data_IF_742358475477
#
_entry.id   IF_742358475477
#
_cell.length_a   1.000
_cell.length_b   1.000
_cell.length_c   1.000
_cell.angle_alpha   90.00
_cell.angle_beta   90.00
_cell.angle_gamma   90.00
#
_symmetry.space_group_name_H-M   'P 1'
#
loop_
_entity.id
_entity.type
_entity.pdbx_description
1 polymer ?
#
# COMPACT_ATOMS: atom_id res chain seq x y z
N UNK A 1 -8.75 17.41 -4.88
CA UNK A 1 -7.82 18.36 -3.82
C UNK A 1 -5.74 18.56 -4.37
N UNK A 2 -5.82 16.58 -4.55
CA UNK A 2 -4.61 16.91 -4.69
C UNK A 2 -4.11 17.65 -6.51
N UNK A 3 -4.87 17.10 -7.08
CA UNK A 3 -5.02 18.16 -8.50
C UNK A 3 -5.04 19.31 -8.46
N UNK A 4 -5.71 20.24 -7.61
CA UNK A 4 -5.77 21.25 -8.03
C UNK A 4 -4.55 21.69 -6.90
N UNK A 5 -3.76 21.16 -5.61
CA UNK A 5 -2.87 22.00 -5.24
C UNK A 5 -1.65 21.33 -6.20
N UNK A 6 -1.49 20.75 -7.01
CA UNK A 6 -0.43 20.24 -7.59
C UNK A 6 -0.57 21.88 -8.54
N UNK A 7 -1.88 22.15 -9.38
CA UNK A 7 -1.63 23.32 -10.26
C UNK A 7 -1.72 24.38 -9.38
N UNK A 8 -2.14 24.53 -8.13
CA UNK A 8 -1.32 26.21 -7.48
C UNK A 8 -0.26 26.18 -7.60
N UNK A 9 0.93 25.16 -7.44
CA UNK A 9 2.50 24.92 -7.67
C UNK A 9 2.71 24.84 -9.17
N UNK A 10 1.85 25.00 -9.97
CA UNK A 10 1.75 25.96 -11.76
C UNK A 10 2.30 24.60 -12.22
N UNK A 11 1.93 23.35 -11.68
CA UNK A 11 1.41 22.14 -13.00
C UNK A 11 0.66 22.04 -13.89
N UNK A 12 0.40 21.82 -14.67
CA UNK A 12 -0.53 21.41 -15.58
C UNK A 12 -1.59 20.30 -15.06
N UNK A 13 -1.56 19.46 -14.25
CA UNK A 13 -2.61 18.72 -14.07
C UNK A 13 -4.44 18.42 -14.56
N UNK A 14 -4.43 17.21 -15.89
CA UNK A 14 -6.18 16.84 -15.76
C UNK A 14 -6.45 15.52 -15.34
N UNK A 15 -7.24 15.69 -14.46
CA UNK A 15 -7.63 14.07 -13.75
C UNK A 15 -8.71 13.48 -14.86
N UNK A 16 -8.52 12.21 -15.06
CA UNK A 16 -9.15 11.15 -15.83
C UNK A 16 -9.79 10.16 -14.83
N UNK A 17 -11.30 10.34 -14.44
CA UNK A 17 -12.39 9.28 -14.22
C UNK A 17 -12.34 7.93 -14.92
N UNK A 18 -11.39 6.98 -14.69
CA UNK A 18 -12.07 5.91 -15.17
C UNK A 18 -12.28 4.56 -14.40
N UNK A 19 -13.19 3.93 -14.81
CA UNK A 19 -13.95 2.75 -14.66
C UNK A 19 -12.55 1.75 -14.11
N UNK A 20 -13.15 0.49 -13.14
CA UNK A 20 -11.86 -0.16 -12.65
C UNK A 20 -11.27 -0.78 -13.90
N UNK A 21 -11.77 -1.16 -14.81
CA UNK A 21 -11.25 -2.24 -16.07
C UNK A 21 -10.18 -1.82 -16.99
N UNK A 22 -10.40 0.07 -16.86
CA UNK A 22 -9.65 1.00 -17.79
C UNK A 22 -8.69 1.61 -17.07
N UNK A 23 -8.74 1.58 -15.37
CA UNK A 23 -7.64 2.42 -14.66
C UNK A 23 -6.77 1.25 -15.07
N UNK A 24 -7.25 -0.26 -14.58
CA UNK A 24 -5.91 -1.70 -14.33
C UNK A 24 -5.39 -1.38 -15.88
N UNK A 25 -5.93 -0.97 -16.96
CA UNK A 25 -5.38 -1.21 -18.44
C UNK A 25 -4.08 -0.05 -18.50
N UNK A 26 -5.07 1.10 -17.89
CA UNK A 26 -3.84 2.01 -18.18
C UNK A 26 -2.50 1.72 -16.95
N UNK A 27 -2.51 1.47 -16.03
CA UNK A 27 -1.64 1.00 -15.35
C UNK A 27 -1.01 -0.33 -15.96
N UNK A 28 -0.89 -1.56 -15.91
CA UNK A 28 -0.58 -2.09 -16.92
C UNK A 28 0.09 -2.10 -18.24
N UNK A 29 -0.53 -0.82 -18.72
CA UNK A 29 0.12 -0.40 -20.23
C UNK A 29 1.12 1.13 -19.94
N UNK A 30 1.10 1.81 -18.68
CA UNK A 30 2.26 2.59 -18.82
C UNK A 30 1.05 4.26 -19.13
N UNK A 31 0.17 4.24 -19.25
CA UNK A 31 -0.58 5.30 -19.50
C UNK A 31 -1.23 6.37 -18.27
N UNK A 32 0.16 6.59 -18.10
CA UNK A 32 -0.43 7.80 -17.14
C UNK A 32 1.30 8.83 -16.96
N UNK A 33 0.21 9.79 -16.40
CA UNK A 33 1.97 10.82 -16.00
C UNK A 33 1.99 10.38 -14.03
N UNK A 34 1.11 10.72 -13.28
CA UNK A 34 0.90 10.47 -12.10
C UNK A 34 -0.87 9.39 -12.24
N UNK A 35 -0.28 8.70 -11.19
CA UNK A 35 -2.08 7.89 -10.85
C UNK A 35 -2.04 7.93 -9.38
N UNK A 36 -3.32 7.85 -8.46
CA UNK A 36 -3.47 7.86 -7.23
C UNK A 36 -4.08 6.22 -7.17
N UNK A 37 -3.55 5.28 -6.26
CA UNK A 37 -4.02 4.32 -6.30
C UNK A 37 -4.30 4.04 -4.62
N UNK A 38 -4.77 3.02 -4.35
CA UNK A 38 -4.24 2.17 -3.01
C UNK A 38 -3.91 0.82 -2.79
N UNK A 39 -2.82 0.75 -2.16
CA UNK A 39 -1.94 -0.75 -1.85
C UNK A 39 -2.24 -1.36 -0.59
N UNK A 40 -2.52 -2.60 -0.57
CA UNK A 40 -2.62 -3.14 0.71
C UNK A 40 -0.82 -3.92 1.00
N UNK A 41 -0.42 -3.10 1.76
CA UNK A 41 0.87 -3.97 2.60
C UNK A 41 0.68 -4.88 3.67
N UNK A 42 1.38 -5.77 3.33
CA UNK A 42 1.83 -6.41 4.14
C UNK A 42 2.30 -6.44 5.65
N UNK A 43 1.91 -7.05 6.48
CA UNK A 43 1.80 -6.73 8.42
C UNK A 43 3.72 -6.09 8.58
N UNK A 44 4.44 -6.55 7.63
CA UNK A 44 5.75 -5.96 8.16
C UNK A 44 6.09 -4.72 6.66
N UNK A 45 5.33 -4.25 6.38
CA UNK A 45 5.03 -3.23 5.53
C UNK A 45 6.61 -3.35 4.30
N UNK A 46 6.37 -4.39 3.84
CA UNK A 46 7.48 -4.48 2.68
C UNK A 46 6.60 -3.94 1.55
N UNK A 47 7.48 -3.15 1.10
CA UNK A 47 7.86 -2.12 -0.04
C UNK A 47 8.27 -2.92 -1.11
N UNK A 48 8.60 -3.63 -1.00
CA UNK A 48 9.22 -4.92 -2.29
C UNK A 48 8.49 -4.78 -3.37
N UNK A 49 6.85 -4.96 -2.87
CA UNK A 49 6.18 -5.18 -4.48
C UNK A 49 5.78 -3.97 -5.19
N UNK A 50 6.27 -2.94 -4.74
CA UNK A 50 6.50 -1.65 -5.74
C UNK A 50 7.85 -1.80 -6.64
N UNK A 51 8.84 -2.81 -6.32
CA UNK A 51 10.18 -2.87 -6.94
C UNK A 51 10.45 -4.02 -7.80
N UNK A 52 9.97 -4.71 -7.56
CA UNK A 52 10.03 -6.51 -8.10
C UNK A 52 9.45 -6.04 -9.31
N UNK A 53 10.52 -7.01 -10.03
CA UNK A 53 10.11 -7.48 -11.81
C UNK A 53 8.86 -7.66 -12.22
N UNK A 54 7.92 -7.73 -12.69
CA UNK A 54 6.43 -8.23 -13.10
C UNK A 54 5.71 -8.30 -11.15
N UNK A 55 5.90 -7.30 -10.30
CA UNK A 55 5.13 -7.11 -9.18
C UNK A 55 3.57 -6.58 -9.64
N UNK A 56 3.00 -6.92 -8.59
CA UNK A 56 1.83 -6.48 -8.60
C UNK A 56 1.31 -4.87 -8.26
N UNK A 57 2.10 -4.20 -7.78
CA UNK A 57 2.64 -2.87 -7.39
C UNK A 57 3.34 -2.01 -8.81
N UNK A 58 4.04 -2.51 -9.12
CA UNK A 58 5.21 -2.21 -9.97
C UNK A 58 4.80 -1.97 -11.11
N UNK A 59 3.88 -0.46 -11.49
CA UNK A 59 3.71 0.09 -12.63
C UNK A 59 4.18 1.14 -12.81
N UNK A 60 4.43 1.60 -14.20
CA UNK A 60 5.02 2.75 -14.73
C UNK A 60 6.42 2.53 -14.52
N UNK A 61 7.10 1.33 -14.80
CA UNK A 61 8.68 1.46 -14.94
C UNK A 61 8.86 1.36 -13.40
N UNK A 62 8.26 1.18 -12.02
CA UNK A 62 8.55 1.14 -10.81
C UNK A 62 9.69 0.51 -10.14
N UNK A 63 9.98 -1.08 -10.96
CA UNK A 63 10.64 -2.08 -10.63
C UNK A 63 11.93 -1.81 -11.07
N UNK A 64 12.73 -2.17 -10.00
CA UNK A 64 14.45 -1.57 -9.76
C UNK A 64 14.75 -2.42 -8.53
N UNK A 65 15.57 -3.30 -9.26
CA UNK A 65 16.62 -4.53 -8.46
C UNK A 65 17.43 -4.14 -7.49
N UNK A 66 18.37 -2.53 -7.60
CA UNK A 66 18.55 -2.26 -6.43
C UNK A 66 17.82 -1.70 -5.16
N UNK A 67 16.43 -1.18 -5.65
CA UNK A 67 15.50 -0.47 -4.64
C UNK A 67 14.77 -2.05 -3.83
N UNK A 68 14.59 -3.05 -4.60
CA UNK A 68 14.37 -4.57 -4.36
C UNK A 68 15.22 -5.33 -3.05
N UNK A 69 16.19 -4.77 -4.04
CA UNK A 69 17.10 -5.94 -2.61
C UNK A 69 17.38 -5.14 -1.58
N UNK A 70 17.74 -3.59 -1.23
CA UNK A 70 17.00 -2.90 0.29
C UNK A 70 16.13 -3.48 0.44
N UNK A 71 15.03 -3.91 0.20
CA UNK A 71 13.47 -4.18 0.56
C UNK A 71 13.61 -5.60 0.86
N UNK A 72 14.60 -6.25 0.05
CA UNK A 72 14.39 -7.76 0.38
C UNK A 72 15.48 -7.86 1.81
N UNK A 73 16.74 -6.94 1.68
CA UNK A 73 17.57 -6.97 3.04
C UNK A 73 16.77 -6.53 4.29
N UNK A 74 16.08 -5.38 4.31
CA UNK A 74 14.98 -5.13 5.32
C UNK A 74 14.59 -6.26 6.11
N UNK A 75 14.04 -7.58 5.48
CA UNK A 75 12.69 -8.29 5.65
C UNK A 75 13.57 -9.23 6.24
N UNK A 76 15.11 -9.69 6.30
CA UNK A 76 16.10 -10.71 6.80
C UNK A 76 17.17 -9.75 7.75
N UNK A 77 16.03 -8.79 8.40
CA UNK A 77 16.87 -8.09 9.56
C UNK A 77 19.00 -7.53 9.30
N UNK A 78 18.68 -7.78 7.64
CA UNK A 78 20.15 -7.35 7.84
C UNK A 78 20.81 -6.28 6.55
N UNK A 79 19.41 -5.09 6.89
CA UNK A 79 19.30 -4.34 5.95
C UNK A 79 19.54 -2.85 6.89
N UNK A 80 19.45 -1.84 5.86
CA UNK A 80 19.45 -0.37 7.49
C UNK A 80 17.91 -0.02 6.87
N UNK A 81 17.23 0.22 7.43
CA UNK A 81 15.94 1.16 7.15
C UNK A 81 16.23 2.54 6.63
N UNK A 82 17.31 3.30 7.14
CA UNK A 82 17.42 4.54 6.83
C UNK A 82 17.80 4.78 5.09
N UNK A 83 18.81 3.59 4.52
CA UNK A 83 18.68 3.57 3.43
C UNK A 83 17.97 3.13 2.72
N UNK A 84 17.04 3.03 2.78
CA UNK A 84 15.95 2.26 1.82
C UNK A 84 15.07 3.88 1.98
N UNK A 85 14.79 3.82 2.61
CA UNK A 85 13.82 5.67 3.14
C UNK A 85 14.35 6.27 2.13
N UNK A 86 15.82 6.92 2.49
CA UNK A 86 16.70 7.95 1.90
C UNK A 86 16.39 7.85 0.23
N UNK A 87 16.47 6.52 -0.49
CA UNK A 87 16.55 6.13 -1.60
C UNK A 87 14.90 6.49 -2.34
N UNK A 88 14.14 5.33 -1.41
CA UNK A 88 12.83 5.88 -2.02
C UNK A 88 12.16 7.52 -1.89
N UNK A 89 12.69 8.27 -0.91
CA UNK A 89 12.36 10.02 -1.20
C UNK A 89 13.26 10.18 -1.94
N UNK A 90 14.68 9.96 -2.06
CA UNK A 90 15.49 11.00 -3.11
C UNK A 90 15.13 10.46 -4.39
N UNK A 91 14.50 9.46 -4.92
CA UNK A 91 14.02 9.22 -5.96
C UNK A 91 12.80 9.41 -6.44
N UNK A 92 11.90 9.58 -5.39
CA UNK A 92 10.89 10.48 -5.54
C UNK A 92 9.59 9.23 -6.11
N UNK A 93 9.32 8.05 -5.91
CA UNK A 93 8.58 6.85 -6.71
C UNK A 93 7.21 6.83 -6.24
N UNK A 94 6.86 7.19 -4.49
CA UNK A 94 5.88 7.28 -4.44
C UNK A 94 5.37 8.46 -3.53
N UNK A 95 4.35 9.26 -3.14
CA UNK A 95 4.50 10.02 -2.08
C UNK A 95 2.61 9.28 -1.44
N UNK A 96 2.78 8.65 0.02
CA UNK A 96 2.26 8.38 0.89
C UNK A 96 0.49 9.35 1.28
N UNK A 97 -0.12 9.71 0.70
CA UNK A 97 -1.44 10.67 1.42
C UNK A 97 -1.91 10.56 2.47
N UNK A 98 -2.21 8.74 3.00
CA UNK A 98 -3.12 8.86 3.91
C UNK A 98 -2.94 7.33 3.96
N UNK A 99 -3.58 6.41 5.37
CA UNK A 99 -3.82 5.16 5.66
C UNK A 99 -4.97 5.08 6.02
N UNK A 100 -5.81 3.90 5.52
CA UNK A 100 -6.93 3.54 5.98
C UNK A 100 -6.68 2.95 6.84
N UNK A 101 -7.67 2.77 7.67
CA UNK A 101 -8.35 1.88 8.72
C UNK A 101 -9.13 0.89 8.60
N UNK A 102 -8.74 -0.39 8.55
CA UNK A 102 -10.11 -1.17 8.64
C UNK A 102 -11.35 -0.90 10.08
N UNK A 103 -12.66 -1.29 9.56
CA UNK A 103 -13.67 -0.97 10.02
C UNK A 103 -13.89 -2.41 10.33
N UNK A 104 -14.60 -3.52 11.62
CA UNK A 104 -14.96 -4.81 11.95
C UNK A 104 -16.20 -4.56 12.04
N UNK A 105 -17.50 -4.91 11.58
CA UNK A 105 -19.14 -4.74 12.00
C UNK A 105 -19.33 -6.22 12.46
N UNK A 106 -19.71 -6.52 13.81
CA UNK A 106 -20.38 -7.73 14.43
C UNK A 106 -21.45 -7.11 15.24
N UNK A 107 -22.61 -8.01 14.78
CA UNK A 107 -24.07 -7.90 15.84
C UNK A 107 -23.54 -7.97 17.22
N UNK A 108 -24.60 -7.21 17.76
CA UNK A 108 -24.01 -6.67 19.04
C UNK A 108 -23.98 -8.05 20.08
N UNK A 109 -22.91 -8.12 20.76
CA UNK A 109 -22.91 -9.46 21.91
C UNK A 109 -22.39 -10.78 21.56
N UNK A 110 -22.24 -10.62 20.20
CA UNK A 110 -21.53 -11.47 19.34
C UNK A 110 -20.00 -11.74 19.18
N UNK A 111 -19.42 -10.87 19.82
CA UNK A 111 -17.92 -10.81 20.15
C UNK A 111 -17.44 -10.11 21.11
N UNK A 112 -16.75 -10.64 22.22
CA UNK A 112 -16.21 -10.02 23.35
C UNK A 112 -15.04 -8.85 23.19
N UNK A 113 -14.04 -9.56 22.70
CA UNK A 113 -13.13 -8.63 22.18
C UNK A 113 -12.71 -9.14 20.81
N UNK A 114 -11.79 -8.36 20.25
CA UNK A 114 -11.46 -8.51 18.77
C UNK A 114 -9.29 -8.12 19.34
N UNK A 115 -8.66 -9.05 18.61
CA UNK A 115 -7.12 -9.01 18.82
C UNK A 115 -7.03 -8.95 17.22
N UNK A 116 -6.40 -7.72 16.62
CA UNK A 116 -5.69 -7.83 15.40
C UNK A 116 -4.53 -8.83 15.76
N UNK A 117 -4.37 -9.76 14.08
CA UNK A 117 -3.89 -10.98 14.61
C UNK A 117 -2.45 -9.97 13.12
N UNK A 118 -1.00 -10.49 13.74
CA UNK A 118 -0.07 -10.15 11.84
C UNK A 118 -0.64 -10.63 10.57
N UNK A 119 -1.39 -11.15 10.19
CA UNK A 119 -1.87 -11.62 9.01
C UNK A 119 -3.09 -10.97 8.50
N UNK A 120 -2.99 -10.45 9.17
CA UNK A 120 -4.76 -9.02 8.72
C UNK A 120 -6.24 -10.07 9.58
N UNK A 121 -5.45 -11.20 10.07
CA UNK A 121 -7.02 -11.81 10.28
C UNK A 121 -7.32 -11.47 12.16
N UNK A 122 -8.60 -10.94 11.88
CA UNK A 122 -9.16 -10.69 13.13
C UNK A 122 -10.13 -11.49 13.57
N UNK A 123 -9.44 -12.48 14.79
CA UNK A 123 -10.07 -13.48 15.68
C UNK A 123 -10.29 -12.70 16.51
N UNK A 124 -12.21 -12.83 16.30
CA UNK A 124 -13.02 -12.76 17.30
C UNK A 124 -12.53 -13.87 18.56
N UNK A 125 -12.27 -12.94 20.00
CA UNK A 125 -12.64 -14.18 21.36
C UNK A 125 -14.40 -14.51 21.51
N UNK A 126 -14.34 -15.42 21.08
CA UNK A 126 -15.48 -16.67 21.27
C UNK A 126 -15.92 -16.58 22.63
N UNK A 127 -16.86 -16.27 23.60
CA UNK A 127 -17.13 -16.84 24.82
C UNK A 127 -17.07 -18.27 24.66
N UNK A 128 -16.48 -18.82 25.81
CA UNK A 128 -17.07 -19.87 26.20
C UNK A 128 -18.01 -19.87 26.98
N UNK A 129 -18.89 -21.07 26.02
CA UNK A 129 -20.08 -21.35 26.87
C UNK A 129 -20.07 -21.85 27.99
N UNK A 130 -20.75 -20.98 28.94
CA UNK A 130 -20.05 -21.48 30.85
C UNK A 130 -20.98 -22.84 30.76
N UNK A 131 -20.10 -24.14 31.04
CA UNK A 131 -20.80 -25.04 31.22
C UNK A 131 -21.65 -25.24 32.52
N UNK A 132 -22.84 -25.23 32.60
CA UNK A 132 -23.91 -25.50 33.68
C UNK A 132 -23.51 -26.68 34.26
#
# INVERSE_FOLDING_TARGET
>A
RIAAALNDLGMEITVQAMDEEEYRNALRYGNFDLYYGEVRLSPTYDLGIFFREGGDAAYGGLANSTTYNLCAAMLENSGNAYDLYKRVMEQGYFCPVLYKTYALYATRGSVQSLSPALDWVIRPATTAAAES
#
